data_IF_148535535673
#
_entry.id   IF_148535535673
#
_cell.length_a   1.000
_cell.length_b   1.000
_cell.length_c   1.000
_cell.angle_alpha   90.00
_cell.angle_beta   90.00
_cell.angle_gamma   90.00
#
_symmetry.space_group_name_H-M   'P 1'
#
loop_
_entity.id
_entity.type
_entity.pdbx_description
1 polymer ?
#
# COMPACT_ATOMS: atom_id res chain seq x y z
N UNK A 1 1.57 -9.28 7.85
CA UNK A 1 2.84 -8.29 8.66
C UNK A 1 2.79 -7.28 7.46
N UNK A 2 2.98 -6.50 7.97
CA UNK A 2 3.57 -5.04 7.23
C UNK A 2 5.02 -4.62 7.69
N UNK A 3 5.78 -4.31 7.04
CA UNK A 3 7.34 -3.99 7.27
C UNK A 3 7.67 -3.80 5.36
N UNK A 4 8.59 -2.59 5.76
CA UNK A 4 9.50 -1.67 4.05
C UNK A 4 9.68 -2.82 3.37
N UNK A 5 9.00 -2.73 2.48
CA UNK A 5 8.97 -3.60 0.72
C UNK A 5 7.88 -5.09 0.73
N UNK A 6 6.83 -4.60 1.54
CA UNK A 6 6.12 -5.49 2.23
C UNK A 6 4.89 -4.90 0.47
N UNK A 7 3.88 -5.49 0.54
CA UNK A 7 2.76 -5.77 -0.30
C UNK A 7 1.78 -5.09 0.22
N UNK A 8 0.84 -4.37 0.08
CA UNK A 8 -0.09 -4.03 0.80
C UNK A 8 -1.67 -3.62 -0.41
N UNK A 9 -2.60 -3.48 0.29
CA UNK A 9 -3.69 -3.21 -0.46
C UNK A 9 -4.29 -2.44 0.23
N UNK A 10 -4.85 -1.06 -0.05
CA UNK A 10 -5.35 0.02 0.45
C UNK A 10 -7.16 -0.36 0.57
N UNK A 11 -7.39 -0.82 1.77
CA UNK A 11 -8.97 -1.46 2.00
C UNK A 11 -9.85 0.14 2.54
N UNK A 12 -9.91 1.49 2.64
CA UNK A 12 -10.98 1.98 3.05
C UNK A 12 -11.92 2.18 1.73
N UNK A 13 -12.72 2.02 1.98
CA UNK A 13 -14.08 2.20 0.60
C UNK A 13 -13.94 3.64 0.23
N UNK A 14 -13.81 4.69 1.55
CA UNK A 14 -13.72 6.21 0.78
C UNK A 14 -12.48 6.84 0.28
N UNK A 15 -11.44 6.06 0.01
CA UNK A 15 -10.04 6.66 -0.25
C UNK A 15 -10.23 6.16 -1.54
N UNK A 16 -9.15 7.73 -2.04
CA UNK A 16 -9.17 7.22 -4.06
C UNK A 16 -8.46 6.20 -3.94
N UNK A 17 -7.17 5.64 -3.09
CA UNK A 17 -6.51 4.37 -3.82
C UNK A 17 -7.08 2.75 -3.14
N UNK A 18 -8.67 3.23 -2.52
CA UNK A 18 -9.40 1.89 -2.45
C UNK A 18 -9.21 0.52 -3.31
N UNK A 19 -8.82 -0.71 -3.63
CA UNK A 19 -8.36 -1.62 -3.98
C UNK A 19 -6.71 -1.63 -5.16
N UNK A 20 -6.73 -0.59 -4.48
CA UNK A 20 -5.09 -0.37 -5.02
C UNK A 20 -3.80 -0.82 -4.26
N UNK A 21 -3.21 -2.17 -5.09
CA UNK A 21 -1.62 -2.41 -4.54
C UNK A 21 -0.84 -1.72 -4.30
N UNK A 22 0.00 -1.58 -3.07
CA UNK A 22 1.48 -1.10 -3.77
C UNK A 22 2.56 -1.23 -2.54
N UNK A 23 3.90 -0.92 -2.90
CA UNK A 23 4.54 -1.29 -1.50
C UNK A 23 5.04 -0.62 -0.46
N UNK A 24 5.42 -1.54 0.74
CA UNK A 24 5.00 -0.21 2.14
C UNK A 24 6.91 0.16 1.71
N UNK A 25 7.14 1.62 2.02
CA UNK A 25 8.60 2.02 1.79
C UNK A 25 8.94 2.03 2.80
N UNK A 26 8.43 3.09 4.10
CA UNK A 26 8.72 3.24 5.72
C UNK A 26 7.33 3.29 6.03
N UNK A 27 7.64 3.48 7.36
CA UNK A 27 6.95 3.06 8.67
C UNK A 27 7.41 3.99 10.03
N UNK A 28 6.34 5.09 10.41
CA UNK A 28 7.45 6.29 10.89
C UNK A 28 5.79 6.62 11.61
N UNK A 29 5.94 6.85 12.78
CA UNK A 29 4.80 7.17 14.02
C UNK A 29 3.60 6.65 13.51
N UNK A 30 2.96 5.68 13.14
CA UNK A 30 2.34 5.00 13.48
C UNK A 30 1.43 5.00 11.61
N UNK A 31 2.09 5.66 10.79
CA UNK A 31 2.00 6.21 9.51
C UNK A 31 2.85 5.15 8.29
N UNK A 32 1.95 4.32 7.13
CA UNK A 32 2.71 3.61 6.43
C UNK A 32 2.43 4.60 5.06
N UNK A 33 3.90 4.69 4.51
CA UNK A 33 4.38 5.17 3.23
C UNK A 33 4.18 4.13 1.77
N UNK A 34 3.00 4.46 1.38
CA UNK A 34 2.88 3.56 -0.14
C UNK A 34 3.42 3.58 -1.21
N UNK A 35 4.36 3.41 -1.77
CA UNK A 35 4.74 3.25 -3.29
C UNK A 35 3.71 2.62 -4.70
N UNK A 36 3.10 3.22 -5.00
CA UNK A 36 1.99 2.87 -6.25
C UNK A 36 2.90 3.26 -7.72
N UNK A 37 2.86 2.60 -9.03
CA UNK A 37 3.60 2.26 -9.96
C UNK A 37 2.80 1.95 -10.80
N UNK A 38 2.96 2.65 -11.73
CA UNK A 38 1.87 2.71 -12.63
C UNK A 38 2.81 3.37 -14.15
N UNK A 39 2.84 2.66 -14.96
CA UNK A 39 3.88 3.10 -16.17
C UNK A 39 4.79 3.85 -16.05
N UNK A 40 4.81 5.06 -16.35
CA UNK A 40 6.19 5.97 -15.90
C UNK A 40 6.31 6.53 -14.77
N UNK A 41 4.91 6.70 -14.35
CA UNK A 41 4.32 7.49 -13.02
C UNK A 41 4.27 6.68 -11.61
N UNK A 42 5.20 7.06 -10.61
CA UNK A 42 5.36 6.54 -9.38
C UNK A 42 4.64 7.74 -8.40
N UNK A 43 3.93 6.96 -7.37
CA UNK A 43 3.23 8.09 -6.32
C UNK A 43 3.72 7.75 -4.94
N UNK A 44 4.19 8.53 -4.34
CA UNK A 44 4.03 8.29 -2.52
C UNK A 44 3.25 8.80 -1.85
N UNK A 45 2.13 7.78 -1.41
CA UNK A 45 1.26 8.31 -0.75
C UNK A 45 0.93 7.42 0.74
N UNK A 46 0.73 8.89 2.24
CA UNK A 46 1.23 8.10 3.41
C UNK A 46 -0.27 7.83 4.03
N UNK A 47 -0.58 6.21 4.45
CA UNK A 47 -1.84 5.83 4.64
C UNK A 47 -1.76 5.75 6.44
N UNK A 48 -2.98 5.48 7.59
CA UNK A 48 -2.69 4.68 8.48
C UNK A 48 -2.70 3.17 8.18
N UNK A 49 -1.88 2.36 9.22
CA UNK A 49 -2.01 1.42 9.06
C UNK A 49 -2.97 0.03 9.20
N UNK A 50 -3.98 0.62 9.71
CA UNK A 50 -5.75 0.06 10.09
C UNK A 50 -6.39 0.42 8.45
N UNK A 51 -5.74 0.98 7.60
CA UNK A 51 -6.19 1.48 6.32
C UNK A 51 -5.61 0.90 4.89
N UNK A 52 -4.88 -0.06 5.45
CA UNK A 52 -3.76 -1.33 4.56
C UNK A 52 -4.03 -3.20 5.05
N UNK A 53 -4.48 -3.37 4.13
CA UNK A 53 -4.01 -4.84 4.44
C UNK A 53 -2.70 -5.80 3.53
N UNK A 54 -2.40 -6.65 4.29
CA UNK A 54 -1.38 -7.34 3.83
C UNK A 54 -1.62 -8.24 2.44
N UNK A 55 -0.76 -8.16 1.21
CA UNK A 55 -1.57 -9.08 -0.20
C UNK A 55 -1.47 -10.67 0.29
N UNK A 56 -2.25 -11.62 0.23
CA UNK A 56 -1.36 -13.03 0.12
C UNK A 56 -0.66 -13.35 -1.11
N UNK A 57 0.21 -14.23 -0.26
CA UNK A 57 0.85 -15.30 -1.31
C UNK A 57 -0.19 -15.98 -2.41
N UNK A 58 0.21 -15.31 -3.41
CA UNK A 58 -0.85 -15.67 -5.08
C UNK A 58 -2.01 -14.51 -5.25
N UNK A 59 -1.44 -13.06 -4.31
CA UNK A 59 -2.86 -12.24 -4.97
C UNK A 59 -2.47 -11.13 -5.74
N UNK A 60 -0.88 -11.42 -5.92
CA UNK A 60 -0.03 -10.35 -7.16
C UNK A 60 -0.32 -10.30 -8.15
N UNK A 61 -1.95 -9.18 -8.24
CA UNK A 61 -2.07 -9.01 -9.82
C UNK A 61 -1.37 -8.19 -10.54
N UNK A 62 -0.79 -8.40 -11.59
CA UNK A 62 0.67 -8.22 -12.19
C UNK A 62 -0.17 -6.48 -13.50
#
# INVERSE_FOLDING_TARGET
MIFPGAPVTVTNVNDTYYGFQGLVQRITDGKVAVLFEGGNWDKLVTFNLDELAPVGPGQRRG
#
